data_IF_750619248336
#
_entry.id   IF_750619248336
#
_cell.length_a   1.000
_cell.length_b   1.000
_cell.length_c   1.000
_cell.angle_alpha   90.00
_cell.angle_beta   90.00
_cell.angle_gamma   90.00
#
_symmetry.space_group_name_H-M   'P 1'
#
loop_
_entity.id
_entity.type
_entity.pdbx_description
1 polymer ?
#
# COMPACT_ATOMS: atom_id res chain seq x y z
N UNK A 1 6.46 39.97 32.26
CA UNK A 1 7.56 39.54 32.63
C UNK A 1 7.66 38.21 31.93
N UNK A 2 8.79 37.48 30.86
CA UNK A 2 8.60 36.41 30.14
C UNK A 2 7.93 35.41 30.31
N UNK A 3 7.09 34.82 28.95
CA UNK A 3 6.45 33.20 28.63
C UNK A 3 7.55 32.72 28.22
N UNK A 4 8.00 31.84 29.64
CA UNK A 4 9.37 30.89 29.23
C UNK A 4 8.72 29.99 28.44
N UNK A 5 9.47 29.72 26.95
CA UNK A 5 8.87 28.49 26.59
C UNK A 5 9.90 27.53 27.41
N UNK A 6 9.09 26.30 27.89
CA UNK A 6 10.09 25.74 28.12
C UNK A 6 9.70 24.44 27.97
N UNK A 7 10.88 24.10 26.85
CA UNK A 7 11.46 22.65 26.20
C UNK A 7 9.98 22.14 25.64
N UNK A 8 10.39 22.56 24.09
CA UNK A 8 9.44 21.21 22.96
C UNK A 8 10.58 19.73 23.44
N UNK A 9 9.85 19.02 24.39
CA UNK A 9 10.49 17.75 24.31
C UNK A 9 9.80 17.50 23.34
N UNK A 10 10.08 17.22 22.44
CA UNK A 10 10.15 16.59 20.92
C UNK A 10 9.62 14.91 21.30
N UNK A 11 8.50 15.10 21.43
CA UNK A 11 7.92 13.21 21.07
C UNK A 11 9.03 12.45 20.86
N UNK A 12 9.84 11.81 21.81
CA UNK A 12 10.81 10.40 21.33
C UNK A 12 9.53 9.82 20.37
N UNK A 13 9.77 9.78 19.38
CA UNK A 13 9.05 8.45 19.07
C UNK A 13 9.45 6.99 19.25
N UNK A 14 8.52 6.38 19.98
CA UNK A 14 9.16 4.93 20.75
C UNK A 14 10.02 4.36 19.34
N UNK A 15 11.40 4.05 19.83
CA UNK A 15 12.09 4.26 18.87
C UNK A 15 11.53 3.19 18.21
N UNK A 16 11.97 2.99 16.58
CA UNK A 16 11.36 1.80 15.75
C UNK A 16 12.97 0.72 16.22
N UNK A 17 11.97 -0.42 16.84
CA UNK A 17 12.28 -1.56 17.01
C UNK A 17 13.19 -1.99 16.15
N UNK A 18 14.54 -2.03 15.88
CA UNK A 18 15.10 -2.49 14.63
C UNK A 18 15.22 -3.96 14.18
N UNK A 19 15.04 -4.64 15.56
CA UNK A 19 14.93 -5.70 15.30
C UNK A 19 13.87 -6.35 15.17
N UNK A 20 12.71 -5.75 15.29
CA UNK A 20 11.23 -5.90 14.78
C UNK A 20 11.14 -5.40 13.51
N UNK A 21 11.45 -4.33 12.78
CA UNK A 21 11.71 -3.88 11.71
C UNK A 21 12.36 -4.88 10.27
N UNK A 22 13.71 -5.63 11.00
CA UNK A 22 14.35 -6.38 10.55
C UNK A 22 13.61 -7.79 10.05
N UNK A 23 13.20 -8.40 11.37
CA UNK A 23 12.11 -9.21 10.76
C UNK A 23 10.91 -9.26 9.82
N UNK A 24 10.11 -7.87 10.04
CA UNK A 24 9.32 -7.50 9.72
C UNK A 24 9.10 -7.46 8.01
N UNK A 25 10.43 -6.74 7.34
CA UNK A 25 11.40 -7.51 6.66
C UNK A 25 11.61 -8.02 5.51
N UNK A 26 12.09 -8.96 6.92
CA UNK A 26 11.98 -10.81 6.37
C UNK A 26 10.57 -11.40 5.60
N UNK A 27 10.19 -11.36 6.34
CA UNK A 27 8.85 -11.67 6.69
C UNK A 27 8.07 -11.32 5.27
N UNK A 28 8.43 -10.03 4.71
CA UNK A 28 7.64 -9.33 3.75
C UNK A 28 8.38 -10.08 2.88
N UNK A 29 10.27 -10.21 2.53
CA UNK A 29 10.79 -10.63 1.03
C UNK A 29 10.16 -12.40 0.96
N UNK A 30 10.02 -12.65 2.47
CA UNK A 30 9.34 -14.30 1.90
C UNK A 30 8.31 -14.78 1.60
N UNK A 31 7.84 -13.76 1.25
CA UNK A 31 6.20 -13.53 0.54
C UNK A 31 6.05 -12.76 -0.71
N UNK A 32 7.17 -11.72 -1.16
CA UNK A 32 7.60 -12.01 -2.71
C UNK A 32 8.46 -12.71 -2.98
N UNK A 33 9.11 -13.71 -2.17
CA UNK A 33 10.12 -14.80 -2.87
C UNK A 33 8.76 -16.39 -3.23
N UNK A 34 7.67 -16.40 -2.45
CA UNK A 34 6.22 -17.18 -2.67
C UNK A 34 5.96 -16.92 -3.78
N UNK A 35 5.54 -15.39 -4.15
CA UNK A 35 4.72 -14.34 -5.33
C UNK A 35 5.45 -15.02 -6.89
N UNK A 36 6.69 -14.61 -6.55
CA UNK A 36 7.84 -14.61 -8.02
C UNK A 36 7.71 -16.14 -8.43
N UNK A 37 7.11 -16.98 -7.51
CA UNK A 37 7.42 -18.32 -7.93
C UNK A 37 5.67 -18.69 -9.04
N UNK A 38 5.11 -18.30 -8.30
CA UNK A 38 3.69 -18.18 -9.37
C UNK A 38 3.01 -16.90 -10.50
N UNK A 39 3.88 -15.88 -10.20
CA UNK A 39 3.37 -14.84 -10.88
C UNK A 39 3.60 -14.96 -12.92
N UNK A 40 4.57 -16.05 -13.47
CA UNK A 40 4.86 -16.72 -14.55
C UNK A 40 3.62 -17.53 -14.70
N UNK A 41 3.18 -18.30 -14.12
CA UNK A 41 1.78 -19.05 -14.57
C UNK A 41 0.75 -17.67 -14.64
N UNK A 42 0.47 -16.81 -13.55
CA UNK A 42 -0.47 -15.99 -13.62
C UNK A 42 -0.46 -15.12 -14.73
N UNK A 43 0.47 -14.61 -15.40
CA UNK A 43 0.97 -14.22 -16.45
C UNK A 43 0.25 -14.94 -17.53
N UNK A 44 1.19 -16.37 -17.88
CA UNK A 44 0.55 -16.85 -18.84
C UNK A 44 -0.96 -17.57 -18.98
N UNK A 45 -2.10 -17.61 -17.63
CA UNK A 45 -3.16 -17.55 -17.70
C UNK A 45 -3.73 -16.20 -18.44
N UNK A 46 -3.22 -14.84 -17.79
CA UNK A 46 -4.20 -13.88 -18.21
C UNK A 46 -4.12 -13.46 -19.54
N UNK A 47 -3.11 -13.64 -19.97
CA UNK A 47 -2.30 -13.61 -21.66
C UNK A 47 -3.32 -14.60 -22.89
N UNK A 48 -3.30 -16.29 -22.08
CA UNK A 48 -4.39 -16.95 -22.93
C UNK A 48 -5.73 -16.24 -22.57
N UNK A 49 -6.28 -15.78 -21.69
CA UNK A 49 -7.57 -15.23 -21.27
C UNK A 49 -7.75 -13.97 -22.33
N UNK A 50 -6.83 -12.91 -22.46
CA UNK A 50 -6.67 -12.23 -23.27
C UNK A 50 -6.91 -12.17 -24.68
N UNK A 51 -6.35 -13.59 -24.81
CA UNK A 51 -6.19 -14.02 -26.64
C UNK A 51 -7.98 -13.99 -26.85
N UNK A 52 -8.88 -14.70 -25.80
CA UNK A 52 -10.19 -15.10 -26.22
C UNK A 52 -10.83 -14.04 -26.38
N UNK A 53 -10.75 -13.03 -25.37
CA UNK A 53 -11.58 -11.52 -25.37
C UNK A 53 -10.43 -10.31 -24.83
N UNK A 54 -10.77 -9.97 -25.77
CA UNK A 54 -9.37 -9.15 -25.83
C UNK A 54 -10.22 -7.46 -25.00
N UNK A 55 -11.51 -7.65 -24.79
CA UNK A 55 -11.83 -6.69 -23.70
C UNK A 55 -11.53 -6.88 -22.44
N UNK A 56 -10.61 -7.93 -22.07
CA UNK A 56 -10.96 -8.01 -20.75
C UNK A 56 -9.58 -7.26 -19.98
N UNK A 57 -9.86 -6.19 -19.18
CA UNK A 57 -8.97 -5.51 -18.26
C UNK A 57 -8.23 -6.42 -17.22
N UNK A 58 -7.47 -7.23 -17.63
CA UNK A 58 -6.91 -8.23 -16.55
C UNK A 58 -5.25 -8.17 -16.70
N UNK A 59 -4.84 -7.30 -15.55
CA UNK A 59 -3.59 -6.90 -15.25
C UNK A 59 -3.11 -7.88 -14.04
N UNK A 60 -1.50 -8.37 -14.08
CA UNK A 60 -0.56 -8.81 -13.39
C UNK A 60 0.23 -7.80 -12.81
N UNK A 61 0.10 -7.67 -11.33
CA UNK A 61 0.86 -6.66 -10.33
C UNK A 61 2.26 -7.33 -10.49
N UNK A 62 3.28 -6.55 -10.75
CA UNK A 62 4.52 -6.75 -10.53
C UNK A 62 4.77 -6.03 -8.93
N UNK A 63 5.29 -7.54 -8.42
CA UNK A 63 5.38 -6.85 -6.71
C UNK A 63 7.32 -7.62 -7.05
N UNK A 64 7.88 -6.56 -5.73
CA UNK A 64 9.11 -6.87 -5.52
C UNK A 64 9.20 -5.94 -4.14
N UNK A 65 10.64 -7.24 -3.48
CA UNK A 65 10.83 -5.63 -2.33
C UNK A 65 10.74 -4.49 -2.07
N UNK A 66 11.47 -3.97 -3.38
CA UNK A 66 11.43 -2.99 -3.21
C UNK A 66 10.47 -1.99 -4.93
N UNK A 67 9.45 -1.45 -4.52
CA UNK A 67 8.53 -1.03 -5.20
C UNK A 67 8.70 0.33 -5.31
N UNK A 68 8.59 1.01 -7.02
CA UNK A 68 9.16 2.04 -7.29
C UNK A 68 7.36 2.59 -7.11
N UNK A 69 7.12 3.81 -6.20
CA UNK A 69 6.63 4.85 -5.90
C UNK A 69 6.67 6.15 -6.64
N UNK A 70 5.38 6.26 -7.08
CA UNK A 70 5.52 8.29 -7.68
C UNK A 70 4.16 8.58 -7.45
N UNK A 71 3.93 10.06 -7.46
CA UNK A 71 3.16 11.10 -7.23
C UNK A 71 2.34 10.93 -8.83
N UNK A 72 1.05 10.76 -8.74
CA UNK A 72 -0.01 11.18 -9.76
C UNK A 72 0.04 12.87 -9.71
N UNK A 73 -0.40 12.98 -10.89
CA UNK A 73 -0.63 14.47 -11.41
C UNK A 73 -2.21 14.83 -11.71
N UNK A 74 -2.52 15.84 -10.96
CA UNK A 74 -3.94 16.10 -11.66
C UNK A 74 -4.95 15.69 -10.58
N UNK A 75 -4.83 14.47 -9.30
CA UNK A 75 -5.57 13.84 -9.01
C UNK A 75 -5.56 14.13 -7.07
N UNK A 76 -6.46 14.51 -6.77
CA UNK A 76 -6.94 15.05 -5.34
C UNK A 76 -6.26 14.58 -4.33
N UNK A 77 -5.30 15.24 -3.73
CA UNK A 77 -4.71 15.00 -2.13
C UNK A 77 -5.00 14.64 -0.83
N UNK A 78 -4.61 14.43 0.17
CA UNK A 78 -5.18 14.32 1.52
C UNK A 78 -4.17 14.54 2.15
N UNK A 79 -4.44 15.26 3.62
CA UNK A 79 -3.98 16.09 4.78
C UNK A 79 -3.14 14.85 5.22
N UNK A 80 -3.42 13.50 5.25
CA UNK A 80 -3.02 12.26 6.02
C UNK A 80 -3.11 11.20 5.13
N UNK A 81 -1.42 10.74 4.96
CA UNK A 81 -1.35 9.28 4.73
C UNK A 81 -2.32 7.96 4.80
N UNK A 82 -2.64 7.24 4.35
CA UNK A 82 -3.61 5.90 4.86
C UNK A 82 -3.01 5.20 5.56
N UNK A 83 -3.45 4.57 6.56
CA UNK A 83 -3.41 4.32 7.99
C UNK A 83 -2.95 2.92 7.98
N UNK A 84 -2.87 1.91 6.63
CA UNK A 84 -2.70 0.55 6.61
C UNK A 84 -1.59 0.66 5.76
N UNK A 85 -0.91 1.51 4.53
CA UNK A 85 -0.29 1.14 4.03
C UNK A 85 0.82 2.48 4.01
N UNK A 86 0.60 3.20 4.59
CA UNK A 86 1.58 4.49 4.80
C UNK A 86 1.45 5.70 3.48
N UNK A 87 1.22 4.94 2.11
CA UNK A 87 1.29 6.01 1.26
C UNK A 87 -0.42 7.13 0.76
N UNK A 88 0.58 7.86 0.22
CA UNK A 88 -0.05 9.15 0.26
C UNK A 88 -1.55 8.71 -0.67
N UNK A 89 -2.72 9.76 -0.69
CA UNK A 89 -3.66 10.10 -1.85
C UNK A 89 -3.45 9.61 -3.19
N UNK A 90 -2.47 10.59 -3.68
CA UNK A 90 -1.87 11.34 -4.46
C UNK A 90 -0.37 9.97 -4.88
N UNK A 91 0.31 8.89 -4.07
CA UNK A 91 1.17 8.55 -4.28
C UNK A 91 0.73 6.91 -4.96
N UNK A 92 1.30 6.47 -5.96
CA UNK A 92 0.66 5.27 -6.88
C UNK A 92 2.17 4.43 -6.80
N UNK A 93 1.99 3.17 -6.79
CA UNK A 93 2.89 1.82 -6.96
C UNK A 93 2.79 1.57 -8.48
N UNK A 94 4.11 1.86 -9.29
CA UNK A 94 4.47 1.74 -10.73
C UNK A 94 3.91 0.12 -10.73
N UNK A 95 3.29 -0.29 -11.73
CA UNK A 95 3.10 -1.64 -12.48
C UNK A 95 1.79 -2.49 -11.10
N UNK A 96 1.28 -1.60 -10.20
CA UNK A 96 0.04 -2.05 -9.75
C UNK A 96 -0.58 -1.51 -9.66
N UNK A 97 -0.70 -0.03 -9.54
CA UNK A 97 -1.67 0.50 -9.51
C UNK A 97 -2.25 1.20 -10.73
N UNK A 98 -2.77 0.47 -11.79
CA UNK A 98 -3.61 0.31 -12.63
C UNK A 98 -4.71 0.63 -13.21
N UNK A 99 -5.17 2.10 -13.89
CA UNK A 99 -6.23 2.75 -14.48
C UNK A 99 -7.03 3.08 -12.66
N UNK A 100 -6.17 4.00 -12.22
CA UNK A 100 -6.87 4.17 -10.86
C UNK A 100 -8.13 5.57 -11.17
N UNK A 101 -9.46 5.13 -10.65
CA UNK A 101 -10.07 6.13 -10.63
C UNK A 101 -10.08 6.36 -9.01
N UNK A 102 -10.38 7.84 -9.16
CA UNK A 102 -10.80 8.46 -7.81
C UNK A 102 -11.15 9.81 -7.59
N UNK A 103 -12.44 9.28 -8.41
CA UNK A 103 -13.40 10.43 -8.65
C UNK A 103 -15.00 10.14 -7.59
N UNK A 104 -14.96 9.12 -6.61
CA UNK A 104 -16.42 8.69 -5.76
C UNK A 104 -16.14 8.14 -4.71
N UNK A 105 -14.58 8.64 -4.53
CA UNK A 105 -14.11 6.91 -3.20
C UNK A 105 -14.27 5.93 -3.44
N UNK A 106 -13.67 5.54 -4.81
CA UNK A 106 -13.55 3.96 -5.35
C UNK A 106 -11.73 4.08 -5.13
N UNK A 107 -10.88 4.97 -4.85
CA UNK A 107 -9.63 4.78 -4.17
C UNK A 107 -9.43 5.26 -2.73
N UNK A 108 -9.92 6.37 -2.32
CA UNK A 108 -9.53 7.00 -1.38
C UNK A 108 -11.13 7.21 -0.43
N UNK A 109 -10.85 6.92 1.06
CA UNK A 109 -11.57 6.76 2.22
C UNK A 109 -11.52 8.26 3.05
N UNK A 110 -12.29 9.40 3.07
CA UNK A 110 -11.72 10.74 3.96
C UNK A 110 -11.39 9.65 5.67
N UNK A 111 -10.44 10.25 6.04
CA UNK A 111 -10.21 10.23 7.19
C UNK A 111 -9.73 8.61 7.67
N UNK A 112 -9.49 7.96 6.70
CA UNK A 112 -9.15 6.48 6.67
C UNK A 112 -7.67 6.59 5.69
N UNK A 113 -8.33 6.47 4.48
CA UNK A 113 -6.87 5.85 3.29
C UNK A 113 -7.12 5.14 2.14
N UNK A 114 -6.92 4.56 1.92
CA UNK A 114 -6.78 3.26 0.34
C UNK A 114 -8.29 2.65 0.70
N UNK A 115 -9.37 2.62 -0.04
CA UNK A 115 -10.54 1.79 -0.08
C UNK A 115 -9.95 0.23 -0.01
N UNK A 116 -9.23 0.13 -0.93
CA UNK A 116 -8.89 -1.51 -0.63
C UNK A 116 -7.50 -1.71 0.78
N UNK A 117 -6.85 -0.83 1.33
CA UNK A 117 -6.95 -1.07 2.77
C UNK A 117 -7.70 -1.26 4.10
N UNK A 118 -9.21 -0.35 3.78
CA UNK A 118 -10.31 0.03 4.93
C UNK A 118 -10.32 -2.06 4.85
N UNK A 119 -11.01 -2.12 3.42
CA UNK A 119 -11.31 -3.81 3.16
C UNK A 119 -10.30 -4.26 4.26
N UNK A 120 -9.22 -4.44 3.16
CA UNK A 120 -8.56 -5.53 4.10
C UNK A 120 -8.39 -5.11 5.73
N UNK A 121 -8.30 -4.52 6.25
CA UNK A 121 -8.54 -3.85 7.55
C UNK A 121 -9.87 -4.50 8.22
N UNK A 122 -10.76 -4.24 7.94
CA UNK A 122 -12.18 -4.91 8.31
C UNK A 122 -12.09 -6.34 8.10
N UNK A 123 -11.52 -7.22 7.10
CA UNK A 123 -11.75 -8.56 6.59
C UNK A 123 -10.66 -9.30 7.46
N UNK A 124 -9.79 -8.34 7.91
CA UNK A 124 -8.72 -9.39 8.40
C UNK A 124 -8.11 -8.79 10.29
N UNK A 125 -9.04 -7.83 10.65
CA UNK A 125 -8.24 -7.25 11.88
C UNK A 125 -8.38 -8.37 13.20
N UNK A 126 -9.65 -9.10 13.36
CA UNK A 126 -9.38 -9.86 13.93
C UNK A 126 -8.53 -10.76 14.55
N UNK A 127 -8.01 -11.35 13.33
CA UNK A 127 -6.87 -12.49 13.29
C UNK A 127 -5.02 -10.99 13.42
N UNK A 128 -5.36 -9.71 12.67
CA UNK A 128 -4.16 -9.35 13.01
C UNK A 128 -4.03 -8.81 14.26
N UNK A 129 -4.92 -8.26 15.42
CA UNK A 129 -5.19 -7.61 16.54
C UNK A 129 -4.43 -9.56 17.61
N UNK A 130 -4.69 -10.17 17.17
CA UNK A 130 -3.96 -11.76 17.96
C UNK A 130 -2.48 -11.87 18.22
N UNK A 131 -1.68 -10.79 17.06
CA UNK A 131 0.02 -11.12 17.56
C UNK A 131 0.29 -10.54 17.98
#
# INVERSE_FOLDING_TARGET
>A
MSISAAGSKGMKLAGVDKTQAAREDREAADVVAVWREQVGRLRSAVAAAKSVDKNLSLQVPEISENMQVHTAKMVPTAPRACIICGLKRDERVTKVDYEVEDSFGEWWLDHWGHKACKNFWIEHEQKLRQR
#
